data_IF_248982914466
#
_entry.id   IF_248982914466
#
_cell.length_a   1.000
_cell.length_b   1.000
_cell.length_c   1.000
_cell.angle_alpha   90.00
_cell.angle_beta   90.00
_cell.angle_gamma   90.00
#
_symmetry.space_group_name_H-M   'P 1'
#
loop_
_entity.id
_entity.type
_entity.pdbx_description
1 polymer ?
#
# COMPACT_ATOMS: atom_id res chain seq x y z
N UNK A 1 -57.73 19.63 -15.38
CA UNK A 1 -57.95 18.02 -14.78
C UNK A 1 -57.39 17.44 -16.01
N UNK A 2 -56.08 17.14 -15.48
CA UNK A 2 -55.94 16.09 -14.44
C UNK A 2 -54.50 16.31 -14.10
N UNK A 3 -54.01 16.57 -12.78
CA UNK A 3 -52.10 16.45 -12.55
C UNK A 3 -52.11 15.55 -11.96
N UNK A 4 -52.85 14.44 -11.44
CA UNK A 4 -52.76 13.45 -10.76
C UNK A 4 -52.07 12.31 -10.44
N UNK A 5 -51.06 11.70 -11.11
CA UNK A 5 -50.70 10.16 -11.42
C UNK A 5 -48.85 10.31 -10.81
N UNK A 6 -48.58 11.54 -10.46
CA UNK A 6 -47.11 10.76 -10.00
C UNK A 6 -46.97 10.60 -8.64
N UNK A 7 -47.54 9.11 -8.47
CA UNK A 7 -46.92 8.11 -7.35
C UNK A 7 -46.02 8.54 -6.53
N UNK A 8 -45.68 9.57 -5.75
CA UNK A 8 -44.73 9.68 -4.66
C UNK A 8 -44.21 8.51 -3.81
N UNK A 9 -43.52 7.70 -3.96
CA UNK A 9 -43.27 6.58 -3.26
C UNK A 9 -42.47 6.89 -1.96
N UNK A 10 -43.01 7.27 -0.33
CA UNK A 10 -42.13 7.32 0.50
C UNK A 10 -40.62 6.40 0.50
N UNK A 11 -39.77 7.18 0.68
CA UNK A 11 -38.75 6.20 0.23
C UNK A 11 -37.93 6.24 -0.92
N UNK A 12 -38.72 6.24 -2.19
CA UNK A 12 -37.86 5.99 -3.21
C UNK A 12 -36.27 7.04 -3.70
N UNK A 13 -35.93 7.93 -2.67
CA UNK A 13 -34.76 8.85 -2.53
C UNK A 13 -33.93 8.61 -1.62
N UNK A 14 -34.08 7.55 -0.50
CA UNK A 14 -33.70 7.78 1.07
C UNK A 14 -31.98 7.29 0.76
N UNK A 15 -31.02 8.35 0.83
CA UNK A 15 -29.57 8.45 0.39
C UNK A 15 -29.25 7.80 1.54
N UNK A 16 -28.87 6.77 1.06
CA UNK A 16 -27.61 5.64 2.23
C UNK A 16 -26.36 6.66 2.93
N UNK A 17 -25.83 6.33 3.95
CA UNK A 17 -24.78 7.27 4.03
C UNK A 17 -23.53 6.69 3.70
N UNK A 18 -23.16 7.23 2.41
CA UNK A 18 -21.93 6.96 1.77
C UNK A 18 -20.76 7.82 2.04
N UNK A 19 -19.58 6.50 1.84
CA UNK A 19 -17.91 7.15 2.69
C UNK A 19 -16.75 7.49 1.47
N UNK A 20 -17.03 8.92 1.36
CA UNK A 20 -16.20 9.38 0.17
C UNK A 20 -14.23 9.28 0.08
N UNK A 21 -14.30 8.81 -0.44
CA UNK A 21 -13.25 8.36 -0.63
C UNK A 21 -12.37 9.80 -1.67
N UNK A 22 -12.88 10.22 -2.41
CA UNK A 22 -11.99 10.88 -3.25
C UNK A 22 -12.28 12.04 -2.93
N UNK A 23 -11.22 13.49 -3.03
CA UNK A 23 -11.13 14.36 -2.40
C UNK A 23 -12.46 15.42 -3.17
N UNK A 24 -13.15 15.09 -4.69
CA UNK A 24 -14.05 16.14 -5.17
C UNK A 24 -15.21 15.40 -5.06
N UNK A 25 -15.50 14.24 -4.18
CA UNK A 25 -16.69 13.89 -3.61
C UNK A 25 -16.68 14.64 -2.45
N UNK A 26 -15.67 14.47 -1.60
CA UNK A 26 -15.72 15.43 -0.27
C UNK A 26 -16.11 16.72 -0.07
N UNK A 27 -15.38 17.58 -1.49
CA UNK A 27 -15.58 19.05 -1.76
C UNK A 27 -17.33 19.21 -2.05
N UNK A 28 -17.62 18.54 -2.77
CA UNK A 28 -19.44 18.45 -3.41
C UNK A 28 -20.18 18.80 -1.91
N UNK A 29 -19.76 17.54 -0.96
CA UNK A 29 -20.37 17.65 0.40
C UNK A 29 -20.38 18.21 0.80
N UNK A 30 -19.18 19.06 0.77
CA UNK A 30 -19.28 20.40 1.93
C UNK A 30 -19.94 21.89 1.02
N UNK A 31 -19.86 21.65 0.02
CA UNK A 31 -20.49 22.62 -0.87
C UNK A 31 -21.95 22.83 -0.40
N UNK A 32 -22.81 21.39 -0.41
CA UNK A 32 -23.94 20.92 -0.44
C UNK A 32 -24.84 20.96 1.11
N UNK A 33 -23.69 21.94 1.65
CA UNK A 33 -23.92 21.76 2.82
C UNK A 33 -24.64 20.35 3.64
N UNK A 34 -23.91 19.63 3.35
CA UNK A 34 -23.76 18.04 4.05
C UNK A 34 -23.45 17.79 5.68
N UNK A 35 -23.98 16.98 5.72
CA UNK A 35 -22.67 16.71 7.00
C UNK A 35 -21.33 15.60 6.98
N UNK A 36 -20.60 16.09 7.22
CA UNK A 36 -19.33 15.23 6.92
C UNK A 36 -19.00 14.64 8.61
N UNK A 37 -18.74 13.86 8.49
CA UNK A 37 -17.87 13.30 9.89
C UNK A 37 -16.37 13.05 9.33
N UNK A 38 -15.76 13.84 10.29
CA UNK A 38 -14.13 13.84 10.43
C UNK A 38 -13.40 13.09 11.54
N UNK A 39 -13.04 12.43 11.35
CA UNK A 39 -12.39 11.65 12.27
C UNK A 39 -10.80 11.34 12.19
N UNK A 40 -10.04 11.74 13.26
CA UNK A 40 -8.34 11.77 13.43
C UNK A 40 -8.04 10.11 13.25
N UNK A 41 -6.95 9.82 12.12
CA UNK A 41 -6.53 8.55 11.71
C UNK A 41 -5.73 8.42 13.24
N UNK A 42 -5.62 6.65 13.30
CA UNK A 42 -5.00 6.73 14.49
C UNK A 42 -3.68 7.02 14.46
N UNK A 43 -2.93 7.03 13.42
CA UNK A 43 -1.67 7.06 13.09
C UNK A 43 -1.00 8.60 12.80
N UNK A 44 -1.58 9.19 12.91
CA UNK A 44 -2.05 10.91 12.48
C UNK A 44 -0.86 11.70 13.24
N UNK A 45 -0.14 11.96 12.69
CA UNK A 45 1.30 12.65 13.06
C UNK A 45 2.03 12.06 13.55
N UNK A 46 2.62 10.71 12.85
CA UNK A 46 3.60 9.87 13.87
C UNK A 46 4.23 9.38 11.93
N UNK A 47 5.49 9.24 12.11
CA UNK A 47 6.56 9.13 11.23
C UNK A 47 7.12 7.71 11.59
N UNK A 48 6.46 6.72 11.61
CA UNK A 48 7.24 5.60 11.82
C UNK A 48 8.34 4.90 11.04
N UNK A 49 9.38 4.56 10.80
CA UNK A 49 10.15 3.93 10.22
C UNK A 49 9.31 2.99 9.43
N UNK A 50 8.60 2.15 10.52
CA UNK A 50 8.38 0.45 9.73
C UNK A 50 7.09 0.49 10.75
N UNK A 51 6.19 0.10 9.80
CA UNK A 51 4.23 0.45 10.21
C UNK A 51 4.43 -1.02 10.82
N UNK A 52 3.91 -1.26 11.62
CA UNK A 52 3.74 -2.44 12.77
C UNK A 52 2.71 -3.35 11.68
N UNK A 53 2.96 -4.26 11.58
CA UNK A 53 1.71 -5.25 11.49
C UNK A 53 0.15 -5.05 11.73
N UNK A 54 -0.55 -4.71 10.52
CA UNK A 54 -1.89 -4.33 10.01
C UNK A 54 -2.68 -4.74 11.92
N UNK A 55 -3.38 -3.96 12.10
CA UNK A 55 -3.92 -3.82 13.45
C UNK A 55 -5.63 -5.11 13.08
N UNK A 56 -5.70 -5.14 11.99
CA UNK A 56 -6.68 -6.02 12.03
C UNK A 56 -6.01 -7.53 11.55
N UNK A 57 -4.43 -7.86 11.39
CA UNK A 57 -4.26 -9.28 11.44
C UNK A 57 -3.70 -9.17 12.59
N UNK A 58 -2.89 -8.30 13.66
CA UNK A 58 -2.95 -8.71 14.73
C UNK A 58 -4.02 -9.49 15.92
N UNK A 59 -5.46 -8.58 15.16
CA UNK A 59 -6.80 -9.14 15.87
C UNK A 59 -7.05 -10.63 15.61
N UNK A 60 -6.86 -10.92 14.30
CA UNK A 60 -6.92 -12.31 13.55
C UNK A 60 -6.27 -12.83 14.30
N UNK A 61 -4.88 -12.93 13.89
CA UNK A 61 -4.05 -14.02 15.00
C UNK A 61 -4.19 -13.76 16.33
N UNK A 62 -4.62 -13.26 17.10
CA UNK A 62 -5.30 -13.74 18.61
C UNK A 62 -6.16 -14.55 18.50
N UNK A 63 -6.84 -14.46 17.62
CA UNK A 63 -8.14 -15.03 17.45
C UNK A 63 -7.56 -16.56 16.93
N UNK A 64 -7.05 -16.87 15.66
CA UNK A 64 -6.85 -18.31 15.59
C UNK A 64 -5.66 -18.86 16.00
N UNK A 65 -5.91 -19.85 16.61
CA UNK A 65 -4.31 -20.60 17.02
C UNK A 65 -3.93 -21.49 16.14
N UNK A 66 -3.71 -21.54 15.05
CA UNK A 66 -3.21 -22.50 13.87
C UNK A 66 -2.30 -21.36 13.11
N UNK A 67 -0.71 -21.33 13.54
CA UNK A 67 -1.05 -19.86 12.59
C UNK A 67 -0.10 -20.53 11.64
N UNK A 68 -0.31 -20.39 10.60
CA UNK A 68 0.17 -20.97 9.27
C UNK A 68 1.63 -20.17 8.88
N UNK A 69 2.67 -20.52 8.85
CA UNK A 69 4.25 -19.73 8.91
C UNK A 69 3.86 -18.58 7.63
N UNK A 70 4.31 -17.57 8.15
CA UNK A 70 4.26 -16.66 7.02
C UNK A 70 5.11 -16.66 5.55
N UNK A 71 3.82 -15.99 5.01
CA UNK A 71 4.41 -16.17 3.15
C UNK A 71 5.96 -15.52 3.36
N UNK A 72 6.86 -16.33 2.31
CA UNK A 72 8.24 -15.59 2.52
C UNK A 72 8.38 -14.95 1.01
N UNK A 73 9.48 -14.65 0.44
CA UNK A 73 9.80 -13.84 -0.84
C UNK A 73 9.95 -15.03 -1.71
N UNK A 74 9.34 -14.57 -2.65
CA UNK A 74 9.71 -15.69 -3.80
C UNK A 74 11.40 -15.57 -4.40
N UNK A 75 12.05 -17.08 -4.67
CA UNK A 75 13.15 -16.82 -4.50
C UNK A 75 13.36 -15.80 -6.15
N UNK A 76 12.35 -15.94 -6.84
CA UNK A 76 12.83 -15.19 -8.33
C UNK A 76 13.33 -13.68 -7.80
N UNK A 77 12.56 -12.96 -7.03
CA UNK A 77 12.77 -11.34 -6.37
C UNK A 77 14.21 -11.49 -5.78
N UNK A 78 14.50 -12.32 -4.96
CA UNK A 78 15.76 -12.35 -4.42
C UNK A 78 17.25 -12.47 -5.32
N UNK A 79 16.68 -13.43 -6.61
CA UNK A 79 17.89 -13.08 -7.83
C UNK A 79 17.60 -12.45 -8.48
N UNK A 80 16.63 -11.64 -8.94
CA UNK A 80 16.79 -9.80 -9.37
C UNK A 80 17.16 -8.63 -8.81
N UNK A 81 17.22 -8.97 -7.56
CA UNK A 81 18.13 -7.91 -6.05
C UNK A 81 19.22 -8.28 -6.57
N UNK A 82 19.61 -9.68 -6.31
CA UNK A 82 21.57 -9.61 -6.42
C UNK A 82 22.05 -9.45 -8.27
N UNK A 83 21.25 -9.71 -9.25
CA UNK A 83 21.36 -9.22 -10.50
C UNK A 83 21.71 -7.90 -10.67
N UNK A 84 20.66 -7.49 -10.09
CA UNK A 84 20.20 -5.49 -10.66
C UNK A 84 21.69 -5.05 -9.71
N UNK A 85 21.81 -5.79 -8.23
CA UNK A 85 23.19 -4.88 -7.38
C UNK A 85 24.56 -5.00 -8.50
N UNK A 86 24.52 -6.22 -9.31
CA UNK A 86 26.26 -6.46 -9.73
C UNK A 86 26.34 -5.98 -11.13
N UNK A 87 25.37 -5.52 -11.75
CA UNK A 87 24.47 -4.46 -12.97
C UNK A 87 24.86 -3.03 -12.71
N UNK A 88 24.58 -2.57 -11.54
CA UNK A 88 25.22 -1.23 -11.05
C UNK A 88 26.17 -1.42 -10.33
N UNK A 89 27.09 -2.18 -10.13
CA UNK A 89 28.35 -2.79 -9.40
C UNK A 89 27.63 -2.24 -7.70
N UNK A 90 27.22 -1.99 -7.52
CA UNK A 90 26.90 -1.65 -5.66
C UNK A 90 27.05 -2.85 -4.64
N UNK A 91 27.38 -2.23 -3.76
CA UNK A 91 27.65 -3.75 -2.67
C UNK A 91 26.46 -3.68 -1.82
N UNK A 92 26.28 -4.90 -1.24
CA UNK A 92 25.00 -5.18 -0.15
C UNK A 92 24.85 -4.08 0.86
N UNK A 93 26.20 -3.07 1.08
CA UNK A 93 26.24 -2.06 2.48
C UNK A 93 25.89 -0.37 1.68
N UNK A 94 25.87 -0.10 0.50
CA UNK A 94 25.90 0.67 -0.73
C UNK A 94 24.41 0.60 -0.95
N UNK A 95 24.08 -0.14 -0.68
CA UNK A 95 22.34 -0.20 -0.97
C UNK A 95 21.32 -0.21 0.15
N UNK A 96 21.65 -1.17 1.38
CA UNK A 96 21.47 -0.75 2.26
C UNK A 96 21.38 0.65 3.01
N UNK A 97 22.65 1.19 2.64
CA UNK A 97 22.76 2.46 2.85
C UNK A 97 21.71 3.44 2.27
N UNK A 98 21.28 2.97 1.23
CA UNK A 98 20.25 3.76 0.47
C UNK A 98 18.86 3.62 0.92
N UNK A 99 18.60 2.81 0.92
CA UNK A 99 17.23 2.46 1.20
C UNK A 99 17.00 2.68 3.33
N UNK A 100 17.92 3.04 3.78
CA UNK A 100 17.92 3.34 4.78
C UNK A 100 17.25 2.02 6.11
N UNK A 101 18.25 0.87 5.64
CA UNK A 101 18.19 -0.19 6.02
C UNK A 101 19.20 -1.05 6.52
N UNK A 102 19.17 -1.84 7.64
CA UNK A 102 20.56 -2.99 7.71
C UNK A 102 21.25 -3.98 6.58
N UNK A 103 22.41 -4.16 6.84
CA UNK A 103 23.00 -5.28 5.49
C UNK A 103 22.41 -6.57 6.00
N UNK A 104 22.17 -6.98 7.12
CA UNK A 104 21.70 -8.21 6.96
C UNK A 104 19.85 -8.38 6.94
N UNK A 105 19.52 -7.37 6.47
CA UNK A 105 17.95 -7.40 5.94
C UNK A 105 18.33 -7.22 4.91
N UNK A 106 19.21 -6.41 4.35
CA UNK A 106 19.11 -6.61 2.07
C UNK A 106 19.96 -8.32 1.97
N UNK A 107 20.49 -8.89 2.91
CA UNK A 107 21.16 -10.54 2.80
C UNK A 107 20.30 -11.20 2.73
N UNK A 108 18.91 -11.14 3.86
CA UNK A 108 17.64 -11.85 4.17
C UNK A 108 16.76 -11.85 3.00
N UNK A 109 16.98 -10.63 2.14
CA UNK A 109 15.77 -10.72 1.15
C UNK A 109 16.29 -11.36 -0.51
N UNK A 110 17.92 -10.95 -0.66
CA UNK A 110 18.54 -11.52 -1.39
C UNK A 110 18.28 -13.23 -1.20
N UNK A 111 18.39 -14.13 -0.39
CA UNK A 111 18.38 -14.88 0.33
C UNK A 111 17.00 -15.86 0.07
N UNK A 112 15.96 -14.70 0.39
CA UNK A 112 14.48 -15.57 0.24
C UNK A 112 13.90 -15.86 1.23
N UNK A 113 15.13 -15.29 2.53
CA UNK A 113 14.73 -16.21 4.02
C UNK A 113 13.11 -14.51 4.84
N UNK A 114 13.29 -13.54 4.11
CA UNK A 114 12.65 -12.34 5.01
C UNK A 114 11.40 -12.76 4.39
N UNK A 115 10.36 -11.94 5.26
CA UNK A 115 9.11 -11.75 4.91
C UNK A 115 8.80 -10.78 4.04
N UNK A 116 8.26 -10.35 3.97
CA UNK A 116 8.24 -9.44 2.58
C UNK A 116 7.53 -8.29 3.37
N UNK A 117 7.81 -7.44 3.15
CA UNK A 117 7.32 -5.74 3.34
C UNK A 117 7.38 -4.87 2.44
N UNK A 118 6.11 -4.32 1.81
CA UNK A 118 6.02 -3.56 0.42
C UNK A 118 6.97 -2.76 0.97
N UNK A 119 6.87 -1.55 1.78
CA UNK A 119 7.32 -0.62 2.09
C UNK A 119 9.10 -0.87 1.99
N UNK A 120 9.93 -1.85 2.32
CA UNK A 120 11.45 -2.00 1.45
C UNK A 120 11.43 -2.54 0.07
N UNK A 121 10.39 -3.83 -0.47
CA UNK A 121 10.53 -3.63 -1.90
C UNK A 121 10.04 -2.47 -2.21
N UNK A 122 9.78 -1.87 -2.05
CA UNK A 122 8.91 -0.37 -2.47
C UNK A 122 10.65 0.97 -2.52
N UNK A 123 11.03 0.31 -1.47
CA UNK A 123 12.65 1.72 -1.28
C UNK A 123 13.70 0.65 -2.09
N UNK A 124 13.99 -0.27 -2.33
CA UNK A 124 14.88 -1.89 -3.36
C UNK A 124 14.33 -1.18 -5.15
N UNK A 125 12.86 -0.85 -4.64
CA UNK A 125 12.25 -1.15 -6.55
C UNK A 125 12.94 0.27 -7.18
N UNK A 126 12.81 1.64 -5.90
CA UNK A 126 13.65 2.94 -7.12
C UNK A 126 15.29 2.66 -6.55
N UNK A 127 15.62 1.81 -6.19
CA UNK A 127 17.27 2.60 -5.93
C UNK A 127 17.87 1.37 -7.29
N UNK A 128 17.29 0.03 -7.33
CA UNK A 128 17.51 -0.97 -7.95
C UNK A 128 17.00 -0.46 -9.96
N UNK A 129 15.85 0.11 -9.61
CA UNK A 129 15.37 0.63 -11.34
C UNK A 129 14.97 -0.65 -11.64
N UNK A 130 13.85 -1.62 -10.91
CA UNK A 130 13.02 -2.45 -11.16
C UNK A 130 11.90 -3.04 -10.68
N UNK A 131 10.84 -3.35 -10.89
CA UNK A 131 9.92 -4.06 -10.25
C UNK A 131 10.16 -5.33 -9.67
N UNK A 132 9.57 -5.13 -8.13
CA UNK A 132 10.01 -6.45 -7.70
C UNK A 132 8.67 -7.12 -6.73
N UNK A 133 7.31 -6.52 -7.33
CA UNK A 133 6.04 -6.73 -6.68
C UNK A 133 5.05 -6.70 -8.12
N UNK A 134 4.25 -7.65 -7.74
CA UNK A 134 3.10 -7.99 -8.87
C UNK A 134 3.81 -9.14 -9.63
N UNK A 135 2.81 -9.31 -10.94
CA UNK A 135 3.31 -10.14 -12.17
C UNK A 135 4.37 -10.05 -12.57
N UNK A 136 5.10 -8.44 -12.95
CA UNK A 136 6.01 -8.30 -13.44
C UNK A 136 7.43 -8.09 -12.84
N UNK A 137 8.13 -9.05 -12.36
CA UNK A 137 9.00 -9.02 -11.36
C UNK A 137 9.92 -8.77 -12.68
N UNK A 138 11.17 -8.14 -12.14
CA UNK A 138 12.44 -8.22 -13.09
C UNK A 138 12.56 -6.81 -14.41
N UNK A 139 11.15 -6.42 -14.50
CA UNK A 139 10.91 -5.22 -15.58
C UNK A 139 11.73 -4.05 -14.79
N UNK A 140 11.80 -3.17 -15.85
CA UNK A 140 12.44 -1.90 -15.46
C UNK A 140 11.12 -1.07 -15.09
N UNK A 141 11.40 -0.53 -13.28
CA UNK A 141 10.73 0.64 -13.45
C UNK A 141 10.65 1.85 -14.02
N UNK A 142 9.39 1.98 -14.39
CA UNK A 142 9.13 3.40 -15.27
C UNK A 142 8.71 4.39 -14.39
N UNK A 143 9.34 5.40 -14.71
CA UNK A 143 9.63 6.63 -13.78
C UNK A 143 7.98 6.82 -13.82
N UNK A 144 7.67 7.07 -11.98
CA UNK A 144 5.79 7.55 -11.45
C UNK A 144 5.72 8.35 -12.84
N UNK A 145 4.87 8.32 -13.47
CA UNK A 145 4.64 9.63 -14.38
C UNK A 145 3.84 10.58 -13.98
N UNK A 146 4.24 11.60 -13.87
CA UNK A 146 3.40 12.74 -13.59
C UNK A 146 1.99 12.91 -13.74
N UNK A 147 1.23 12.42 -12.77
CA UNK A 147 -0.19 12.61 -12.04
C UNK A 147 0.25 14.51 -12.68
N UNK A 148 -0.41 14.85 -14.23
CA UNK A 148 -0.92 16.55 -14.64
C UNK A 148 -2.35 16.18 -13.52
N UNK A 149 -2.42 17.08 -12.70
CA UNK A 149 -2.97 17.70 -11.66
C UNK A 149 -4.11 18.69 -13.13
#
# INVERSE_FOLDING_TARGET
MDDRDTKVVIGQKARAPKVARNESDINAARRTGAILSTDKKITAGANKAHMGTDHQRIAKLDRENEVAPPAKIAPTVGKTISSRRAELKLTQKDVAAKINEKQSVLQDYESGKAIPNPQILGKLERVLGVKLRGDDIGKMLEAPGKKTT
#
